data_IF_578190230262
#
_entry.id   IF_578190230262
#
_cell.length_a   1.000
_cell.length_b   1.000
_cell.length_c   1.000
_cell.angle_alpha   90.00
_cell.angle_beta   90.00
_cell.angle_gamma   90.00
#
_symmetry.space_group_name_H-M   'P 1'
#
loop_
_entity.id
_entity.type
_entity.pdbx_description
1 polymer ?
#
# COMPACT_ATOMS: atom_id res chain seq x y z
N UNK A 1 8.51 -10.84 8.12
CA UNK A 1 8.98 -11.95 7.11
C UNK A 1 8.71 -11.32 5.13
N UNK A 2 9.49 -12.23 4.44
CA UNK A 2 9.42 -11.81 3.22
C UNK A 2 8.90 -13.22 2.72
N UNK A 3 7.40 -13.12 2.09
CA UNK A 3 7.00 -14.31 1.95
C UNK A 3 6.53 -14.65 0.69
N UNK A 4 7.69 -13.91 -0.29
CA UNK A 4 7.21 -14.19 -1.78
C UNK A 4 8.76 -14.26 -2.38
N UNK A 5 9.12 -14.77 -3.42
CA UNK A 5 10.70 -14.81 -4.17
C UNK A 5 9.99 -14.33 -5.64
N UNK A 6 8.70 -14.41 -5.76
CA UNK A 6 7.88 -14.35 -7.16
C UNK A 6 8.03 -12.97 -7.54
N UNK A 7 8.20 -12.40 -8.26
CA UNK A 7 8.25 -11.30 -8.79
C UNK A 7 7.19 -11.15 -9.57
N UNK A 8 6.04 -9.86 -9.01
CA UNK A 8 5.03 -9.48 -9.42
C UNK A 8 5.33 -8.13 -10.28
N UNK A 9 4.70 -7.61 -11.60
CA UNK A 9 4.33 -6.99 -12.07
C UNK A 9 3.21 -5.61 -11.49
N UNK A 10 3.21 -4.93 -11.27
CA UNK A 10 2.05 -3.97 -10.71
C UNK A 10 1.66 -2.88 -11.39
N UNK A 11 1.07 -2.99 -12.28
CA UNK A 11 0.44 -1.39 -12.87
C UNK A 11 -1.04 -0.87 -12.37
N UNK A 12 -2.07 -1.69 -11.98
CA UNK A 12 -2.92 -1.66 -11.47
C UNK A 12 -3.42 -2.32 -9.86
N UNK A 13 -4.15 -1.82 -9.34
CA UNK A 13 -5.01 -1.96 -7.99
C UNK A 13 -5.46 -3.44 -8.46
N UNK A 14 -5.99 -3.95 -9.73
CA UNK A 14 -6.42 -5.10 -9.86
C UNK A 14 -5.27 -6.27 -9.81
N UNK A 15 -4.10 -5.85 -10.32
CA UNK A 15 -3.07 -6.50 -10.41
C UNK A 15 -2.44 -7.35 -8.39
N UNK A 16 -2.81 -6.15 -7.86
CA UNK A 16 -2.57 -6.42 -6.46
C UNK A 16 -3.91 -7.37 -5.73
N UNK A 17 -4.90 -6.91 -5.78
CA UNK A 17 -6.16 -8.36 -5.83
C UNK A 17 -5.88 -9.43 -6.33
N UNK A 18 -5.26 -9.57 -7.48
CA UNK A 18 -5.14 -10.71 -8.17
C UNK A 18 -3.96 -11.89 -7.56
N UNK A 19 -3.16 -10.99 -7.13
CA UNK A 19 -2.06 -11.10 -6.41
C UNK A 19 -2.18 -11.60 -5.16
N UNK A 20 -3.19 -10.69 -4.07
CA UNK A 20 -3.78 -11.44 -2.83
C UNK A 20 -4.59 -12.39 -2.78
N UNK A 21 -5.42 -12.22 -3.16
CA UNK A 21 -6.25 -13.06 -3.37
C UNK A 21 -5.64 -14.77 -3.51
N UNK A 22 -4.93 -15.08 -4.79
CA UNK A 22 -3.73 -16.25 -5.10
C UNK A 22 -3.03 -16.38 -3.82
N UNK A 23 -2.39 -15.51 -3.11
CA UNK A 23 -1.38 -15.85 -2.16
C UNK A 23 -1.86 -16.20 -0.95
N UNK A 24 -3.58 -15.23 -0.30
CA UNK A 24 -3.98 -15.66 0.96
C UNK A 24 -4.62 -17.37 0.49
N UNK A 25 -5.38 -17.37 -0.32
CA UNK A 25 -5.92 -18.77 -0.35
C UNK A 25 -5.35 -19.85 -0.60
N UNK A 26 -4.04 -19.54 -1.06
CA UNK A 26 -2.80 -20.75 -0.35
C UNK A 26 -2.48 -21.22 0.55
N UNK A 27 -2.11 -19.51 1.52
CA UNK A 27 -1.12 -20.20 2.44
C UNK A 27 -1.85 -19.66 3.75
N UNK A 28 -2.75 -19.42 3.89
CA UNK A 28 -3.28 -18.58 5.09
C UNK A 28 -5.06 -18.44 5.09
N UNK A 29 -5.43 -19.69 4.81
CA UNK A 29 -6.68 -19.88 5.00
C UNK A 29 -7.64 -19.61 6.10
N UNK A 30 -6.63 -20.34 7.14
CA UNK A 30 -7.33 -19.49 8.80
C UNK A 30 -7.20 -18.26 9.34
N UNK A 31 -6.25 -17.24 8.72
CA UNK A 31 -5.93 -16.20 8.82
C UNK A 31 -7.07 -15.08 8.12
N UNK A 32 -7.70 -15.59 7.39
CA UNK A 32 -8.93 -14.61 6.36
C UNK A 32 -10.02 -14.02 7.38
N UNK A 33 -9.69 -14.50 8.53
CA UNK A 33 -10.51 -14.18 10.10
C UNK A 33 -9.81 -12.95 10.72
N UNK A 34 -8.54 -12.20 10.11
CA UNK A 34 -7.68 -11.89 10.88
C UNK A 34 -7.57 -10.56 9.72
N UNK A 35 -6.89 -9.30 10.19
CA UNK A 35 -6.66 -8.37 9.72
C UNK A 35 -5.06 -8.49 9.50
N UNK A 36 -4.87 -8.12 8.35
CA UNK A 36 -3.45 -8.37 8.26
C UNK A 36 -2.71 -6.96 7.83
N UNK A 37 -1.57 -6.62 7.51
CA UNK A 37 -0.62 -5.27 7.31
C UNK A 37 0.34 -5.88 6.33
N UNK A 38 0.30 -5.53 5.16
CA UNK A 38 1.16 -5.76 4.02
C UNK A 38 1.61 -4.87 3.27
N UNK A 39 2.77 -5.07 3.14
CA UNK A 39 4.28 -3.74 2.47
C UNK A 39 4.84 -4.28 1.02
N UNK A 40 4.55 -4.43 0.19
CA UNK A 40 5.46 -4.77 -1.07
C UNK A 40 6.29 -3.51 -1.81
N UNK A 41 7.66 -3.61 -1.67
CA UNK A 41 8.38 -2.92 -2.15
C UNK A 41 8.41 -3.21 -3.66
N UNK A 42 8.69 -1.99 -4.33
CA UNK A 42 8.84 -1.76 -5.98
C UNK A 42 9.70 -1.38 -6.45
N UNK A 43 10.50 -1.84 -7.35
CA UNK A 43 11.64 -0.86 -8.33
C UNK A 43 11.02 -0.09 -8.80
N UNK A 44 11.94 0.61 -10.05
CA UNK A 44 11.31 1.42 -11.14
C UNK A 44 10.51 1.63 -11.56
N UNK A 45 10.75 0.21 -12.18
CA UNK A 45 9.66 -0.47 -13.28
C UNK A 45 8.43 -1.22 -12.38
N UNK A 46 8.11 -1.13 -11.42
CA UNK A 46 6.80 -1.27 -10.56
C UNK A 46 7.08 -2.94 -10.57
N UNK A 47 8.53 -3.58 -10.24
CA UNK A 47 8.11 -5.41 -10.39
C UNK A 47 8.68 -5.24 -8.89
N UNK A 48 8.02 -6.08 -8.19
CA UNK A 48 8.14 -6.97 -6.83
C UNK A 48 9.60 -6.91 -6.03
N UNK A 49 10.12 -6.17 -5.36
CA UNK A 49 11.35 -6.24 -4.88
C UNK A 49 11.06 -7.46 -3.83
N UNK A 50 9.85 -7.30 -2.88
CA UNK A 50 10.04 -7.91 -1.64
C UNK A 50 8.11 -7.90 -1.30
N UNK A 51 7.69 -8.94 -0.44
CA UNK A 51 6.33 -8.59 0.25
C UNK A 51 7.08 -8.83 1.21
N UNK A 52 6.63 -7.95 2.40
CA UNK A 52 6.35 -8.22 3.89
C UNK A 52 5.21 -8.20 4.33
N UNK A 53 4.79 -8.73 5.34
CA UNK A 53 3.90 -9.37 6.43
C UNK A 53 4.48 -8.21 7.67
N UNK A 54 3.73 -6.81 7.96
CA UNK A 54 4.01 -5.74 8.64
C UNK A 54 3.58 -6.31 10.24
N UNK A 55 2.27 -6.76 10.33
CA UNK A 55 1.39 -7.51 11.36
C UNK A 55 0.44 -8.18 11.08
N UNK A 56 -0.17 -8.86 11.88
CA UNK A 56 -1.20 -9.83 12.07
C UNK A 56 -2.30 -8.69 13.21
N UNK A 57 -3.39 -8.27 13.07
CA UNK A 57 -4.10 -7.94 14.09
C UNK A 57 -5.34 -8.17 14.49
N UNK A 58 -5.95 -8.44 15.64
CA UNK A 58 -7.02 -8.58 15.82
C UNK A 58 -8.04 -8.16 15.47
N UNK A 59 -9.52 -8.40 15.37
CA UNK A 59 -10.41 -7.59 14.32
C UNK A 59 -11.16 -6.31 14.89
N UNK A 60 -10.50 -5.59 15.46
CA UNK A 60 -10.95 -4.25 15.67
C UNK A 60 -9.67 -3.01 15.57
N UNK A 61 -8.09 -3.87 15.14
CA UNK A 61 -6.88 -2.63 15.53
C UNK A 61 -5.40 -3.39 14.35
N UNK A 62 -5.13 -2.55 13.90
CA UNK A 62 -3.54 -3.15 13.04
C UNK A 62 -2.62 -2.36 14.04
N UNK A 63 -1.60 -2.31 14.93
CA UNK A 63 -0.42 -1.60 15.48
C UNK A 63 0.80 -1.18 14.91
N UNK A 64 0.55 -0.60 13.58
CA UNK A 64 1.44 -0.48 12.71
C UNK A 64 1.94 0.62 12.88
N UNK A 65 3.22 1.06 13.07
CA UNK A 65 4.03 2.85 13.04
C UNK A 65 4.64 2.29 11.42
N UNK A 66 4.71 3.84 10.96
CA UNK A 66 5.29 3.93 9.45
C UNK A 66 6.85 3.36 9.96
N UNK A 67 7.53 3.33 10.85
CA UNK A 67 8.64 2.58 10.91
C UNK A 67 8.83 0.93 11.05
N UNK A 68 7.48 0.67 11.23
CA UNK A 68 7.44 -0.74 10.83
C UNK A 68 7.41 -0.93 8.85
N UNK A 69 6.52 -0.23 8.57
CA UNK A 69 6.32 -0.07 7.47
C UNK A 69 7.54 0.20 6.32
N UNK A 70 7.89 1.40 6.92
CA UNK A 70 9.39 1.21 5.81
C UNK A 70 10.92 0.72 6.21
N UNK A 71 10.73 -0.24 7.25
CA UNK A 71 11.98 -0.38 7.84
C UNK A 71 12.29 -1.26 6.71
N UNK A 72 12.00 -2.48 6.26
CA UNK A 72 12.33 -3.11 5.24
C UNK A 72 12.37 -2.32 3.61
N UNK A 73 11.77 -1.34 3.38
CA UNK A 73 11.48 -0.61 2.06
C UNK A 73 13.08 0.08 2.15
N UNK A 74 13.78 1.01 3.30
CA UNK A 74 14.72 1.28 3.54
C UNK A 74 16.14 -0.29 3.57
N UNK A 75 15.85 -1.13 3.97
CA UNK A 75 16.73 -2.02 3.87
C UNK A 75 17.36 -2.46 3.00
N UNK A 76 16.12 -2.90 1.76
CA UNK A 76 16.00 -3.01 0.22
C UNK A 76 16.35 -2.00 -1.06
N UNK A 77 16.38 -0.65 -0.42
CA UNK A 77 16.46 0.75 -1.22
C UNK A 77 15.39 0.66 -2.15
N UNK A 78 14.68 0.10 -2.38
CA UNK A 78 13.69 0.36 -3.14
C UNK A 78 12.65 1.58 -2.89
N UNK A 79 12.07 2.48 -4.15
CA UNK A 79 11.92 3.63 -4.28
C UNK A 79 10.54 3.82 -4.07
N UNK A 80 10.16 2.66 -4.09
CA UNK A 80 8.56 2.57 -3.58
C UNK A 80 7.56 1.84 -3.05
N UNK A 81 6.70 1.78 -1.90
CA UNK A 81 5.95 0.70 -1.48
C UNK A 81 4.66 1.20 -2.16
N UNK A 82 4.26 -0.30 -2.31
CA UNK A 82 2.21 -0.26 -1.81
C UNK A 82 2.05 -0.71 -0.27
N UNK A 83 1.15 -0.37 0.10
CA UNK A 83 0.52 -0.69 1.50
C UNK A 83 -0.77 -0.94 1.61
N UNK A 84 -1.22 -2.09 2.11
CA UNK A 84 -2.13 -3.42 1.98
C UNK A 84 -2.77 -3.99 3.32
N UNK A 85 -3.59 -3.16 3.27
CA UNK A 85 -4.87 -3.81 4.90
C UNK A 85 -5.51 -4.60 4.13
N UNK A 86 -6.42 -6.06 4.93
CA UNK A 86 -7.01 -6.78 4.26
C UNK A 86 -8.67 -6.66 5.59
N UNK A 87 -9.66 -6.25 5.22
CA UNK A 87 -10.58 -6.29 6.68
C UNK A 87 -11.37 -7.74 6.24
N UNK A 88 -10.94 -8.71 6.89
CA UNK A 88 -12.12 -9.72 7.20
C UNK A 88 -13.73 -9.88 6.64
N UNK A 89 -14.10 -8.74 7.57
CA UNK A 89 -15.58 -8.30 7.14
C UNK A 89 -16.03 -8.11 5.77
N UNK A 90 -15.63 -7.96 5.06
CA UNK A 90 -15.67 -8.06 3.45
C UNK A 90 -15.88 -6.46 3.16
N UNK A 91 -16.19 -5.68 4.46
CA UNK A 91 -16.26 -4.35 3.84
C UNK A 91 -14.53 -3.46 3.68
N UNK A 92 -14.60 -2.91 2.59
CA UNK A 92 -13.57 -2.13 2.26
C UNK A 92 -13.39 -0.44 2.72
N UNK A 93 -14.42 -0.03 3.33
CA UNK A 93 -14.77 1.56 3.44
C UNK A 93 -13.25 1.41 4.61
N UNK A 94 -12.59 2.13 4.48
CA UNK A 94 -11.87 2.62 5.69
C UNK A 94 -12.10 3.59 6.56
N UNK A 95 -12.11 3.21 7.99
CA UNK A 95 -12.10 3.89 8.92
C UNK A 95 -11.19 5.12 9.06
N UNK A 96 -11.22 6.35 10.58
CA UNK A 96 -10.60 7.18 10.40
C UNK A 96 -9.22 6.88 10.90
N UNK A 97 -9.03 5.74 11.18
CA UNK A 97 -7.64 5.24 11.66
C UNK A 97 -6.72 5.07 10.29
N UNK A 98 -7.56 4.37 9.15
CA UNK A 98 -6.71 4.14 8.38
C UNK A 98 -6.47 5.33 7.52
N UNK A 99 -7.37 6.25 7.69
CA UNK A 99 -7.06 7.27 6.72
C UNK A 99 -5.84 8.37 7.38
N UNK A 100 -5.97 8.61 8.76
CA UNK A 100 -4.72 8.65 9.44
C UNK A 100 -3.65 8.26 9.66
N UNK A 101 -3.29 6.84 9.32
CA UNK A 101 -2.42 6.18 8.85
C UNK A 101 -1.72 6.35 7.94
N UNK A 102 -2.27 6.33 6.63
CA UNK A 102 -2.63 6.77 5.32
C UNK A 102 -1.81 7.99 5.15
N UNK A 103 -2.02 8.96 5.98
CA UNK A 103 -1.62 10.14 5.66
C UNK A 103 -0.19 10.10 6.36
N UNK A 104 0.06 9.61 7.61
CA UNK A 104 1.50 9.65 8.39
C UNK A 104 2.05 9.27 7.04
N UNK A 105 1.94 7.69 6.30
CA UNK A 105 2.63 7.03 5.71
C UNK A 105 2.98 7.69 4.42
N UNK A 106 2.41 8.88 3.92
CA UNK A 106 2.48 9.19 2.87
C UNK A 106 3.57 10.92 2.96
N UNK A 107 3.46 11.30 3.99
CA UNK A 107 4.02 12.08 4.15
C UNK A 107 5.91 11.71 4.67
N UNK A 108 5.78 10.71 5.93
CA UNK A 108 7.66 9.81 5.60
C UNK A 108 7.60 9.53 5.06
N UNK A 109 7.05 8.66 3.71
CA UNK A 109 7.41 8.13 2.52
C UNK A 109 8.21 9.67 1.58
N UNK A 110 7.20 10.64 1.81
CA UNK A 110 8.12 12.08 1.43
C UNK A 110 9.82 12.25 1.79
N UNK A 111 9.47 12.02 3.06
CA UNK A 111 10.54 12.33 3.64
C UNK A 111 12.02 11.21 3.94
N UNK A 112 11.39 9.91 3.66
CA UNK A 112 12.54 8.80 3.34
C UNK A 112 12.81 9.09 1.73
N UNK A 113 12.73 9.92 0.82
CA UNK A 113 11.99 9.41 -0.90
C UNK A 113 11.87 8.25 -0.94
N UNK A 114 10.84 7.58 -0.39
CA UNK A 114 10.46 6.07 -0.82
C UNK A 114 9.19 6.77 -1.24
N UNK A 115 8.12 6.77 -2.28
CA UNK A 115 7.07 7.04 -2.51
C UNK A 115 5.93 5.63 -2.14
N UNK A 116 5.30 6.11 -1.38
CA UNK A 116 4.08 5.28 -1.14
C UNK A 116 3.15 5.49 -2.48
N UNK A 117 3.06 4.38 -3.05
CA UNK A 117 2.64 4.58 -4.49
C UNK A 117 0.89 4.26 -4.21
N UNK A 118 0.48 3.53 -3.48
CA UNK A 118 -1.00 3.30 -2.87
C UNK A 118 -1.13 2.65 -1.58
N UNK A 119 -2.32 2.94 -0.77
CA UNK A 119 -2.63 2.39 0.15
C UNK A 119 -3.60 1.80 -0.15
N UNK A 120 -4.30 0.26 0.08
CA UNK A 120 -5.52 -0.54 -0.64
C UNK A 120 -5.77 -1.29 0.60
N UNK A 121 -7.29 -0.77 0.55
CA UNK A 121 -7.63 -1.69 1.72
C UNK A 121 -8.58 -3.06 0.22
N UNK A 122 -7.82 -3.85 1.41
CA UNK A 122 -8.69 -5.38 0.17
C UNK A 122 -9.96 -6.26 1.10
N UNK A 123 -11.34 -6.13 0.14
CA UNK A 123 -12.03 -6.98 0.83
C UNK A 123 -12.28 -7.98 0.17
N UNK A 124 -12.24 -9.44 0.30
CA UNK A 124 -12.58 -10.61 -0.09
C UNK A 124 -14.13 -10.87 -0.48
N UNK A 125 -13.68 -11.04 -1.70
CA UNK A 125 -13.36 -12.49 -2.58
C UNK A 125 -12.61 -10.83 -3.60
N UNK A 126 -13.01 -9.62 -4.40
CA UNK A 126 -13.14 -8.90 -5.40
C UNK A 126 -12.86 -7.25 -4.94
N UNK A 127 -13.25 -7.16 -4.14
CA UNK A 127 -13.19 -5.76 -3.23
C UNK A 127 -11.86 -4.91 -3.45
N UNK A 128 -11.72 -4.04 -3.40
CA UNK A 128 -10.70 -3.21 -2.91
C UNK A 128 -11.23 -1.14 -2.56
N UNK A 129 -10.74 -0.83 -2.26
CA UNK A 129 -10.83 0.78 -1.95
C UNK A 129 -9.07 1.35 -2.28
N UNK A 130 -9.05 1.89 -2.89
CA UNK A 130 -7.74 2.83 -3.45
C UNK A 130 -7.36 4.08 -2.72
N UNK A 131 -6.94 4.29 -2.30
CA UNK A 131 -6.92 5.56 -1.28
C UNK A 131 -6.36 6.47 -2.17
N UNK A 132 -5.28 6.38 -2.72
CA UNK A 132 -4.53 7.20 -4.55
C UNK A 132 -6.09 7.40 -4.97
N UNK A 133 -6.64 6.95 -5.89
CA UNK A 133 -7.84 6.86 -6.02
C UNK A 133 -9.12 7.58 -5.91
N UNK A 134 -9.17 7.36 -4.74
CA UNK A 134 -10.46 8.39 -4.10
C UNK A 134 -9.64 9.42 -3.33
N UNK A 135 -8.75 9.80 -2.34
CA UNK A 135 -7.89 10.72 -2.43
C UNK A 135 -6.58 11.26 -2.83
N UNK A 136 -6.77 11.34 -4.10
CA UNK A 136 -5.32 12.02 -4.24
C UNK A 136 -4.80 13.23 -3.61
N UNK A 137 -5.81 13.70 -3.06
CA UNK A 137 -5.19 15.62 -2.08
C UNK A 137 -4.12 14.83 -1.03
N UNK A 138 -4.44 13.86 -0.63
CA UNK A 138 -3.29 13.16 0.26
C UNK A 138 -1.36 12.81 -0.07
N UNK A 139 -1.61 12.32 -1.33
CA UNK A 139 -0.39 12.69 -2.38
C UNK A 139 0.31 14.36 -2.65
N UNK A 140 -0.79 15.00 -2.48
CA UNK A 140 -0.55 16.50 -2.80
C UNK A 140 -1.42 17.03 -4.01
N UNK A 141 -1.69 17.95 -4.13
CA UNK A 141 -2.10 18.99 -5.02
C UNK A 141 -1.24 18.52 -6.62
N UNK A 142 -1.95 17.87 -7.66
CA UNK A 142 -1.58 17.81 -8.79
C UNK A 142 -0.32 19.12 -9.27
N UNK A 143 0.62 19.31 -9.13
CA UNK A 143 1.57 20.42 -9.53
C UNK A 143 1.06 20.34 -11.33
N UNK A 144 -0.22 21.18 -11.63
CA UNK A 144 -0.49 21.24 -13.09
C UNK A 144 1.12 22.10 -13.27
N UNK A 145 1.64 21.53 -14.46
CA UNK A 145 2.46 21.68 -15.07
C UNK A 145 2.40 21.93 -16.61
N UNK A 146 1.14 23.43 -16.54
CA UNK A 146 0.88 24.38 -17.46
C UNK A 146 0.80 25.78 -17.13
N UNK A 147 1.67 26.63 -16.60
CA UNK A 147 2.07 28.31 -16.79
C UNK A 147 3.18 28.13 -16.31
N UNK A 148 4.00 28.02 -17.15
CA UNK A 148 5.28 28.75 -17.62
C UNK A 148 5.78 29.11 -18.60
N UNK A 149 5.35 29.91 -19.68
CA UNK A 149 5.14 30.21 -20.63
C UNK A 149 4.41 31.86 -20.67
N UNK A 150 4.99 32.68 -21.12
CA UNK A 150 4.49 34.40 -21.04
C UNK A 150 5.22 34.57 -19.89
N UNK A 151 6.16 35.17 -19.72
CA UNK A 151 7.06 36.28 -19.28
C UNK A 151 8.15 36.75 -20.15
N UNK A 152 8.07 37.17 -21.43
CA UNK A 152 8.79 37.82 -22.15
C UNK A 152 8.59 38.50 -23.30
N UNK A 153 8.05 39.94 -22.27
CA UNK A 153 7.72 41.13 -23.53
C UNK A 153 8.49 42.15 -22.65
#
# INVERSE_FOLDING_TARGET
>A
MIISKKKVLIQSPDDILKFFSTFLKKKHKDDLCREHLWVIGLNTKLVSVFVDLITIGTANNVFASPKDVFRTAVKYGVPGIVVIHNHPSGDVKPGRKDFKFTEQLVICGRILEIEVIDSIVIGFPNFYYSFRAKHPSLWGKKKNRKNKKNFSG
#
